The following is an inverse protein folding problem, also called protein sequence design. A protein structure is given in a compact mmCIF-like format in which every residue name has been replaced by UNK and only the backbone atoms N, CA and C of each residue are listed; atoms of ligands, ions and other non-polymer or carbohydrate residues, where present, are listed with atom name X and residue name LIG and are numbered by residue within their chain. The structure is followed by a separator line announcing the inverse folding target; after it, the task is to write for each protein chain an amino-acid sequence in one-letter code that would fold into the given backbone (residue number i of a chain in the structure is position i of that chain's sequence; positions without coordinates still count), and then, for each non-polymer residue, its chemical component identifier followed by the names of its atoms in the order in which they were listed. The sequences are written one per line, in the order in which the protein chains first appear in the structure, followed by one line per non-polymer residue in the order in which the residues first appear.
data_IF_246644632249
#
_entry.id   IF_246644632249
#
_cell.length_a   1.000
_cell.length_b   1.000
_cell.length_c   1.000
_cell.angle_alpha   90.00
_cell.angle_beta   90.00
_cell.angle_gamma   90.00
#
_symmetry.space_group_name_H-M   'P 1'
#
loop_
_entity.id
_entity.type
_entity.pdbx_description
1 polymer ?
#
# COMPACT_ATOMS: atom_id res chain seq x y z
N UNK A 1 -14.48 1.14 8.04
CA UNK A 1 -13.41 2.58 7.95
C UNK A 1 -12.86 2.72 7.21
N UNK A 2 -13.01 4.29 7.00
CA UNK A 2 -11.92 4.96 5.63
C UNK A 2 -10.98 5.73 5.84
N UNK A 3 -10.23 6.00 5.28
CA UNK A 3 -9.04 6.36 5.50
C UNK A 3 -8.94 7.21 4.39
N UNK A 4 -8.75 8.59 3.93
CA UNK A 4 -8.30 9.37 3.47
C UNK A 4 -6.76 9.80 3.24
N UNK A 5 -6.10 9.56 1.88
CA UNK A 5 -4.42 9.58 1.48
C UNK A 5 -4.26 10.92 0.71
N UNK A 6 -3.94 11.96 1.15
CA UNK A 6 -4.00 13.79 0.53
C UNK A 6 -3.05 12.47 -1.05
N UNK A 7 -4.02 13.66 -1.63
CA UNK A 7 -3.94 13.23 -3.77
C UNK A 7 -3.95 11.59 -4.12
N UNK A 8 -3.94 10.65 -2.93
CA UNK A 8 -4.23 9.18 -3.33
C UNK A 8 -5.68 8.96 -3.25
N UNK A 9 -6.06 9.23 -2.22
CA UNK A 9 -8.14 9.61 -2.38
C UNK A 9 -8.00 8.13 -1.22
N UNK A 10 -9.79 8.00 -1.12
CA UNK A 10 -10.06 7.15 -0.04
C UNK A 10 -9.67 5.63 -0.04
N UNK A 11 -9.57 5.14 0.81
CA UNK A 11 -9.24 3.91 0.93
C UNK A 11 -10.05 2.86 2.30
N UNK A 12 -10.48 1.78 2.06
CA UNK A 12 -10.85 1.20 3.20
C UNK A 12 -9.83 0.46 4.22
N UNK A 13 -10.31 0.91 5.30
CA UNK A 13 -8.63 0.22 6.10
C UNK A 13 -9.45 -1.61 6.42
N UNK A 14 -8.21 -2.19 6.36
CA UNK A 14 -8.24 -3.62 6.60
C UNK A 14 -8.26 -3.75 8.11
N UNK A 15 -7.11 -3.34 8.21
CA UNK A 15 -6.16 -4.08 9.52
C UNK A 15 -5.37 -2.97 9.99
N UNK A 16 -4.98 -2.47 11.36
CA UNK A 16 -4.53 -1.85 11.89
C UNK A 16 -3.50 -2.54 13.23
N UNK A 17 -2.23 -2.31 13.04
CA UNK A 17 -1.17 -3.34 14.28
C UNK A 17 -0.71 -1.67 14.74
N UNK A 18 -1.18 -1.39 15.82
CA UNK A 18 -0.28 -0.58 16.61
C UNK A 18 0.81 -0.76 17.41
N UNK A 19 1.21 -2.11 17.47
CA UNK A 19 2.76 -2.48 18.10
C UNK A 19 3.41 -2.64 17.14
N UNK A 20 3.15 -2.60 15.78
CA UNK A 20 4.41 -2.40 14.58
C UNK A 20 4.08 -1.22 13.53
N UNK A 21 3.28 -0.51 14.37
CA UNK A 21 2.58 0.49 13.51
C UNK A 21 2.51 0.51 12.27
N UNK A 22 1.32 -0.64 11.95
CA UNK A 22 1.28 -0.80 9.98
C UNK A 22 -0.21 -0.52 10.20
N UNK A 23 -0.45 -0.23 9.11
CA UNK A 23 -2.16 0.62 8.72
C UNK A 23 -1.86 -0.73 7.10
N UNK A 24 -3.09 -1.46 7.21
CA UNK A 24 -3.39 -2.20 5.85
C UNK A 24 -4.69 -1.68 5.34
N UNK A 25 -4.42 -0.63 4.26
CA UNK A 25 -5.51 -0.60 3.38
C UNK A 25 -6.08 -1.60 1.90
N UNK A 26 -7.57 -1.55 1.44
CA UNK A 26 -7.86 -1.77 0.83
C UNK A 26 -8.47 -0.89 -0.39
N UNK A 27 -8.57 -1.21 -1.49
CA UNK A 27 -9.53 -0.49 -2.30
C UNK A 27 -10.89 -0.69 -2.55
N UNK A 28 -11.49 0.61 -2.02
CA UNK A 28 -13.31 0.27 -2.15
C UNK A 28 -13.92 -0.32 -3.29
N UNK A 29 -13.28 0.02 -4.48
CA UNK A 29 -13.30 -0.85 -5.35
C UNK A 29 -13.05 -2.54 -6.28
N UNK A 30 -12.42 -2.63 -5.19
CA UNK A 30 -11.44 -4.16 -5.30
C UNK A 30 -10.54 -4.49 -6.30
N UNK A 31 -9.99 -3.68 -6.64
CA UNK A 31 -9.24 -3.00 -7.72
C UNK A 31 -8.15 -2.32 -7.37
N UNK A 32 -7.13 -3.02 -5.81
CA UNK A 32 -6.23 -1.64 -5.75
C UNK A 32 -4.89 -1.73 -6.67
N UNK A 33 -4.80 -3.17 -7.39
CA UNK A 33 -3.62 -2.57 -8.51
C UNK A 33 -3.81 -2.12 -9.68
N UNK A 34 -5.16 -2.25 -10.00
CA UNK A 34 -5.99 -0.62 -10.91
C UNK A 34 -5.85 0.33 -10.55
N UNK A 35 -6.01 0.80 -9.49
CA UNK A 35 -5.84 1.99 -9.08
C UNK A 35 -4.66 2.24 -8.89
N UNK A 36 -3.82 1.75 -8.53
CA UNK A 36 -2.01 2.03 -8.48
C UNK A 36 -1.39 2.13 -10.20
N UNK A 37 -2.40 1.66 -10.93
CA UNK A 37 -1.80 1.72 -12.28
C UNK A 37 -2.42 2.97 -12.83
N UNK A 38 -3.37 3.20 -12.53
CA UNK A 38 -4.11 4.57 -12.69
C UNK A 38 -3.44 5.99 -11.98
N UNK A 39 -3.30 5.93 -11.18
CA UNK A 39 -2.92 6.60 -10.25
C UNK A 39 -1.59 6.08 -9.27
N UNK A 40 -0.63 6.75 -9.42
CA UNK A 40 0.45 6.80 -8.32
C UNK A 40 0.43 7.29 -6.86
N UNK A 41 0.87 6.22 -6.35
CA UNK A 41 0.81 6.26 -4.74
C UNK A 41 1.72 7.62 -4.21
N UNK A 42 1.01 8.61 -3.95
CA UNK A 42 1.81 9.87 -3.34
C UNK A 42 0.96 10.00 -2.01
N UNK A 43 2.20 9.92 -0.85
CA UNK A 43 2.03 9.97 0.31
C UNK A 43 2.69 11.14 1.08
N UNK A 44 2.67 12.00 0.43
CA UNK A 44 3.78 13.03 0.70
C UNK A 44 3.51 14.26 1.69
N UNK A 45 1.94 14.23 1.96
CA UNK A 45 1.01 14.91 2.47
C UNK A 45 0.53 14.03 3.61
N UNK A 46 0.81 12.79 4.14
CA UNK A 46 0.16 11.80 4.66
C UNK A 46 1.08 11.41 5.51
N UNK A 47 1.15 11.09 7.27
CA UNK A 47 2.27 10.46 7.96
C UNK A 47 2.25 8.74 7.57
N UNK A 48 1.81 8.48 6.78
CA UNK A 48 2.23 7.00 6.71
C UNK A 48 3.21 6.95 5.31
N UNK A 49 4.37 6.23 5.32
CA UNK A 49 5.47 5.81 4.46
C UNK A 49 5.50 4.21 4.32
N UNK A 50 6.29 3.67 3.48
CA UNK A 50 6.63 2.22 3.11
C UNK A 50 8.58 2.51 3.28
N UNK A 51 8.67 1.08 3.58
CA UNK A 51 10.12 0.91 3.58
C UNK A 51 10.84 1.08 2.26
N UNK A 52 10.30 0.76 1.09
CA UNK A 52 10.82 0.69 -0.49
C UNK A 52 9.50 1.09 -1.16
N UNK A 53 10.07 1.86 -2.51
CA UNK A 53 9.13 2.34 -3.56
C UNK A 53 9.87 1.86 -4.93
N UNK A 54 9.15 1.11 -5.52
CA UNK A 54 9.67 0.25 -6.89
C UNK A 54 8.35 0.81 -7.76
N UNK A 55 9.26 0.75 -9.16
CA UNK A 55 8.66 1.16 -10.38
C UNK A 55 7.98 0.00 -11.13
N UNK A 56 7.11 -0.85 -10.65
CA UNK A 56 6.17 -2.00 -11.41
C UNK A 56 5.83 -1.56 -12.89
N UNK A 57 5.95 -2.63 -13.40
CA UNK A 57 5.30 -2.30 -14.92
C UNK A 57 4.44 -3.56 -15.30
N UNK A 58 2.92 -3.03 -15.96
CA UNK A 58 2.53 -3.64 -16.06
C UNK A 58 1.95 -3.78 -17.71
N UNK A 59 1.40 -5.30 -17.91
CA UNK A 59 1.74 -6.35 -18.82
C UNK A 59 0.55 -6.28 -19.00
N UNK A 60 -0.54 -6.54 -20.52
CA UNK A 60 -1.44 -7.34 -20.39
C UNK A 60 -1.02 -7.96 -21.61
N UNK A 61 -0.88 -9.36 -21.67
CA UNK A 61 -0.74 -10.72 -22.07
C UNK A 61 -1.76 -11.59 -23.19
N UNK A 62 -1.90 -12.38 -23.92
CA UNK A 62 -2.71 -13.76 -23.78
C UNK A 62 -2.44 -14.20 -22.83
N UNK A 63 -3.70 -14.94 -22.28
CA UNK A 63 -3.43 -15.41 -21.17
C UNK A 63 -2.84 -16.87 -20.87
N UNK A 64 -2.40 -17.37 -21.89
CA UNK A 64 -1.65 -18.60 -22.32
C UNK A 64 -0.05 -18.13 -22.86
N UNK A 65 0.05 -16.90 -22.30
CA UNK A 65 1.53 -16.79 -22.65
C UNK A 65 2.46 -17.11 -21.37
N UNK A 66 4.03 -17.61 -22.32
CA UNK A 66 5.05 -17.80 -20.76
C UNK A 66 5.20 -17.28 -20.06
N UNK A 67 4.98 -15.43 -19.76
CA UNK A 67 5.36 -14.80 -18.77
C UNK A 67 4.39 -14.68 -17.79
N UNK A 68 3.18 -15.80 -17.83
CA UNK A 68 1.74 -15.49 -17.31
C UNK A 68 1.98 -16.51 -16.15
N UNK A 69 1.99 -16.70 -14.81
CA UNK A 69 2.12 -17.34 -13.52
C UNK A 69 3.66 -17.75 -14.09
N UNK A 70 4.50 -17.20 -14.63
CA UNK A 70 5.71 -17.39 -14.65
C UNK A 70 6.64 -16.32 -14.26
N UNK A 71 6.62 -15.01 -14.48
CA UNK A 71 6.98 -14.33 -14.13
C UNK A 71 6.37 -13.71 -13.25
N UNK A 72 4.51 -14.08 -12.93
CA UNK A 72 3.95 -13.00 -12.32
C UNK A 72 2.32 -13.49 -12.22
N UNK A 73 1.95 -13.66 -10.88
CA UNK A 73 0.96 -14.40 -11.18
C UNK A 73 -0.47 -13.13 -11.64
N UNK A 74 -1.08 -13.86 -12.24
CA UNK A 74 -2.49 -12.55 -12.83
C UNK A 74 -3.36 -11.99 -11.95
N UNK A 75 -3.13 -10.52 -11.93
CA UNK A 75 -4.29 -9.45 -11.39
C UNK A 75 -5.35 -9.55 -12.03
N UNK A 76 -5.96 -10.52 -11.25
CA UNK A 76 -7.78 -10.93 -11.73
C UNK A 76 -8.38 -9.67 -11.41
N UNK A 77 -8.54 -8.63 -11.08
CA UNK A 77 -9.72 -7.29 -11.36
C UNK A 77 -8.81 -6.41 -12.62
N UNK A 78 -7.95 -7.32 -13.08
CA UNK A 78 -7.30 -5.96 -14.74
C UNK A 78 -7.48 -7.12 -15.68
N UNK A 79 -7.65 -8.71 -15.86
CA UNK A 79 -7.42 -9.72 -16.26
C UNK A 79 -9.27 -9.96 -16.59
N UNK A 80 -8.90 -11.10 -17.84
CA UNK A 80 -10.29 -11.16 -18.23
C UNK A 80 -10.59 -12.96 -19.08
N UNK A 81 -11.21 -13.16 -19.92
CA UNK A 81 -11.58 -14.40 -20.18
C UNK A 81 -10.30 -14.97 -21.24
N UNK A 82 -9.91 -13.24 -21.98
CA UNK A 82 -8.50 -13.85 -22.98
C UNK A 82 -7.45 -13.10 -22.55
N UNK A 83 -7.44 -12.21 -22.22
CA UNK A 83 -6.27 -11.87 -21.61
C UNK A 83 -5.80 -11.77 -19.89
N UNK A 84 -4.70 -12.09 -19.80
CA UNK A 84 -3.90 -12.05 -18.38
C UNK A 84 -3.19 -10.51 -18.08
N UNK A 85 -3.55 -10.04 -16.94
CA UNK A 85 -2.44 -8.33 -16.65
C UNK A 85 -1.82 -8.64 -15.34
N UNK A 86 -0.45 -8.96 -15.88
CA UNK A 86 0.79 -8.96 -14.69
C UNK A 86 1.23 -7.71 -14.51
N UNK A 87 2.05 -7.78 -13.32
CA UNK A 87 3.11 -6.70 -13.26
C UNK A 87 4.92 -7.39 -12.86
N UNK A 88 5.69 -6.57 -12.95
CA UNK A 88 6.69 -7.15 -12.63
C UNK A 88 7.59 -5.92 -12.53
N UNK A 89 9.05 -5.81 -11.74
CA UNK A 89 9.94 -4.96 -11.73
C UNK A 89 11.38 -5.80 -12.79
N UNK A 90 11.02 -6.87 -13.17
CA UNK A 90 11.84 -7.54 -13.52
C UNK A 90 11.85 -7.62 -14.75
N UNK A 91 13.26 -7.59 -16.12
CA UNK A 91 12.70 -8.55 -17.45
C UNK A 91 12.87 -7.20 -18.23
N UNK A 92 13.36 -7.39 -19.34
CA UNK A 92 13.54 -5.93 -20.29
C UNK A 92 12.13 -6.23 -20.71
N UNK A 93 11.46 -5.21 -21.34
CA UNK A 93 10.33 -5.29 -22.18
C UNK A 93 10.08 -5.58 -23.40
N UNK A 94 11.27 -6.23 -24.04
CA UNK A 94 11.40 -6.93 -25.37
C UNK A 94 10.82 -8.41 -25.24
N UNK A 95 10.97 -8.72 -24.01
CA UNK A 95 11.02 -10.39 -24.06
C UNK A 95 9.82 -10.56 -23.54
N UNK A 96 9.05 -9.78 -22.92
CA UNK A 96 7.53 -9.99 -22.76
C UNK A 96 6.71 -9.74 -24.34
N UNK A 97 7.39 -8.46 -25.23
CA UNK A 97 6.30 -8.58 -26.69
C UNK A 97 6.74 -9.52 -27.20
N UNK A 98 7.87 -10.58 -27.09
CA UNK A 98 8.27 -11.38 -28.09
C UNK A 98 7.02 -12.91 -27.81
N UNK A 99 6.42 -12.49 -26.65
CA UNK A 99 5.08 -13.25 -26.03
C UNK A 99 3.99 -12.63 -26.25
N UNK A 100 3.82 -11.58 -26.95
CA UNK A 100 2.70 -10.83 -27.46
C UNK A 100 2.29 -10.35 -26.40
N UNK A 101 2.78 -9.48 -24.94
CA UNK A 101 2.28 -8.92 -24.01
C UNK A 101 2.52 -7.66 -24.34
N UNK A 102 1.83 -7.05 -24.30
CA UNK A 102 1.97 -5.51 -24.03
C UNK A 102 2.08 -4.06 -22.96
N UNK A 103 3.17 -3.23 -22.83
CA UNK A 103 2.83 -2.24 -21.52
C UNK A 103 1.25 -2.05 -21.84
N UNK A 104 1.03 -1.61 -20.21
CA UNK A 104 -0.18 -0.69 -20.31
C UNK A 104 -0.10 0.70 -19.21
N UNK A 105 1.19 0.21 -18.68
CA UNK A 105 1.90 1.66 -18.27
C UNK A 105 2.85 1.49 -16.62
N UNK A 106 3.23 2.29 -16.39
CA UNK A 106 4.04 1.62 -15.36
C UNK A 106 3.63 2.45 -14.02
N UNK A 107 3.56 2.27 -12.79
CA UNK A 107 3.69 2.91 -11.00
C UNK A 107 4.46 2.35 -10.14
N UNK A 108 5.11 3.71 -9.45
CA UNK A 108 5.87 3.51 -8.40
C UNK A 108 4.72 3.00 -7.53
N UNK A 109 5.54 1.79 -6.71
CA UNK A 109 4.72 1.09 -5.67
C UNK A 109 5.14 1.23 -4.29
N UNK A 110 4.42 2.02 -3.06
CA UNK A 110 5.01 0.94 -1.99
C UNK A 110 5.30 -0.54 -1.46
N UNK A 111 6.50 -0.66 -1.22
CA UNK A 111 6.36 -2.13 -0.64
C UNK A 111 7.22 -2.26 0.21
N UNK A 112 7.08 -3.50 1.17
CA UNK A 112 7.85 -4.32 2.14
C UNK A 112 9.30 -4.27 2.13
N UNK A 113 9.92 -4.99 0.76
CA UNK A 113 10.83 -5.75 0.87
C UNK A 113 10.88 -5.37 -0.94
N UNK A 114 11.94 -5.55 -1.65
CA UNK A 114 12.10 -5.33 -3.02
C UNK A 114 11.95 -6.21 -4.04
N UNK A 115 10.97 -6.13 -4.89
CA UNK A 115 10.22 -7.53 -5.55
C UNK A 115 9.44 -8.03 -4.66
N UNK A 116 8.61 -7.74 -3.61
CA UNK A 116 7.79 -8.01 -2.91
C UNK A 116 6.35 -8.91 -4.01
N UNK A 117 6.40 -8.14 -5.34
CA UNK A 117 5.45 -8.68 -5.70
C UNK A 117 5.24 -9.45 -7.50
N UNK A 118 6.61 -9.72 -7.38
CA UNK A 118 7.35 -10.49 -8.45
C UNK A 118 6.91 -11.56 -8.03
N UNK A 119 7.04 -12.64 -9.17
CA UNK A 119 6.68 -13.55 -9.23
C UNK A 119 4.87 -13.85 -8.41
N UNK A 120 4.73 -13.57 -7.27
CA UNK A 120 3.27 -13.45 -6.54
C UNK A 120 1.80 -12.69 -7.26
N UNK A 121 2.48 -11.66 -7.96
CA UNK A 121 1.48 -10.46 -8.25
C UNK A 121 1.33 -9.65 -7.36
N UNK A 122 0.57 -8.34 -7.78
CA UNK A 122 0.00 -7.42 -6.71
C UNK A 122 -1.30 -7.78 -6.25
N UNK A 123 -1.40 -7.82 -4.84
CA UNK A 123 -2.59 -8.54 -3.98
C UNK A 123 -3.83 -7.48 -4.17
N UNK A 124 -4.72 -7.50 -3.46
CA UNK A 124 -5.88 -5.82 -2.88
C UNK A 124 -5.69 -5.39 -1.49
N UNK A 125 -4.12 -5.66 -1.09
CA UNK A 125 -4.05 -5.10 0.51
C UNK A 125 -2.57 -4.39 -0.19
N UNK A 126 -2.77 -2.78 0.64
CA UNK A 126 -1.43 -1.78 0.91
C UNK A 126 -1.10 -1.87 2.13
N UNK A 127 0.14 -2.43 2.70
CA UNK A 127 0.68 -2.09 3.85
C UNK A 127 1.57 -0.52 3.77
N UNK A 128 1.11 0.19 5.33
CA UNK A 128 1.69 1.23 4.83
C UNK A 128 2.03 1.58 6.48
N UNK A 129 3.20 2.51 6.95
CA UNK A 129 3.83 2.46 8.63
C UNK A 129 3.65 3.70 8.74
N UNK A 130 3.58 4.20 9.80
CA UNK A 130 3.39 5.48 10.13
C UNK A 130 4.71 5.37 11.48
N UNK A 131 5.01 6.81 12.08
CA UNK A 131 5.99 6.65 12.76
C UNK A 131 5.48 7.60 14.17
N UNK A 132 5.63 6.75 15.06
CA UNK A 132 4.63 6.88 16.46
C UNK A 132 5.34 8.18 16.79
N UNK A 133 6.35 8.93 16.62
CA UNK A 133 7.05 10.22 17.53
C UNK A 133 6.55 11.45 16.46
N UNK A 134 5.79 11.43 15.44
CA UNK A 134 4.97 12.40 14.80
C UNK A 134 3.23 12.91 15.28
N UNK A 135 3.46 12.14 16.45
CA UNK A 135 1.89 12.81 17.44
C UNK A 135 2.12 14.02 18.07
N UNK A 136 2.38 14.92 17.22
CA UNK A 136 2.59 16.06 17.61
C UNK A 136 1.21 16.68 18.44
N UNK A 137 0.97 16.13 20.05
CA UNK A 137 0.10 16.61 20.73
C UNK A 137 -0.34 15.78 22.03
N UNK A 138 1.01 15.84 22.73
CA UNK A 138 -0.18 15.47 24.21
C UNK A 138 0.40 16.74 24.90
N UNK A 139 -0.31 17.71 24.52
CA UNK A 139 0.34 19.42 25.45
C UNK A 139 -0.40 18.55 27.02
N UNK A 140 0.98 18.84 27.27
CA UNK A 140 0.97 18.24 29.21
C UNK A 140 0.35 19.38 30.05
N UNK A 141 -0.79 19.24 30.52
CA UNK A 141 -1.57 19.72 31.46
C UNK A 141 -0.36 19.53 32.61
N UNK A 142 0.02 20.58 33.52
CA UNK A 142 1.04 19.98 34.49
C UNK A 142 0.37 19.51 35.61
N UNK A 143 0.44 17.99 35.60
CA UNK A 143 0.81 17.51 37.03
C UNK A 143 2.08 17.19 37.20
N UNK A 144 2.40 18.03 38.50
CA UNK A 144 3.20 17.51 39.30
C UNK A 144 2.95 16.06 39.65
N UNK A 145 3.94 15.33 39.29
CA UNK A 145 4.43 14.14 40.57
C UNK A 145 5.55 13.07 39.70
N UNK A 146 6.20 13.16 40.61
CA UNK A 146 7.77 12.11 39.94
C UNK A 146 7.70 10.65 40.11
N UNK A 147 7.87 10.02 39.67
CA UNK A 147 8.02 8.70 38.92
C UNK A 147 7.72 7.93 37.78
N UNK A 148 9.03 7.25 36.93
CA UNK A 148 8.81 6.55 36.03
C UNK A 148 8.09 6.36 34.93
N UNK A 149 9.05 6.46 33.65
CA UNK A 149 9.17 6.33 31.84
C UNK A 149 8.06 5.17 31.68
N UNK A 150 6.71 4.86 32.19
CA UNK A 150 5.70 3.86 31.48
C UNK A 150 3.87 4.81 31.04
N UNK A 151 4.39 5.92 31.20
CA UNK A 151 2.32 6.68 31.32
C UNK A 151 2.23 6.85 29.62
N UNK A 152 3.16 7.11 28.98
CA UNK A 152 2.87 7.65 27.66
C UNK A 152 2.41 6.62 26.94
N UNK A 153 2.65 4.75 26.80
CA UNK A 153 2.67 4.29 26.29
C UNK A 153 0.77 3.39 26.72
N UNK A 154 0.88 4.11 27.94
CA UNK A 154 -1.14 3.63 28.40
C UNK A 154 -1.84 4.61 27.70
N UNK A 155 -1.69 6.02 27.82
CA UNK A 155 -3.01 7.01 27.43
C UNK A 155 -2.80 6.66 26.17
N UNK A 156 -1.75 6.27 24.99
CA UNK A 156 -1.82 6.09 23.66
C UNK A 156 -3.11 5.14 23.19
N UNK A 157 -3.26 4.54 24.15
CA UNK A 157 -4.10 2.77 24.07
C UNK A 157 -5.26 3.31 24.45
N UNK A 158 -5.73 4.68 24.91
CA UNK A 158 -7.40 4.38 24.99
C UNK A 158 -7.30 5.96 23.89
N UNK A 159 -6.82 7.03 23.61
CA UNK A 159 -6.66 8.04 23.57
C UNK A 159 -6.48 7.93 21.92
N UNK A 160 -5.52 7.19 21.50
CA UNK A 160 -5.45 7.02 19.84
C UNK A 160 -6.67 6.05 19.11
N UNK A 161 -7.70 5.13 19.82
CA UNK A 161 -8.49 4.78 19.27
C UNK A 161 -9.55 5.90 19.17
N UNK A 162 -9.57 6.84 20.21
CA UNK A 162 -10.89 8.38 19.92
C UNK A 162 -10.19 9.33 18.90
N UNK A 163 -8.78 9.33 18.40
CA UNK A 163 -8.46 10.37 17.76
C UNK A 163 -8.17 9.92 16.49
N UNK A 164 -8.36 8.66 16.04
CA UNK A 164 -8.49 7.97 14.88
C UNK A 164 -10.02 8.10 15.03
N UNK A 165 -10.96 8.01 15.91
CA UNK A 165 -12.34 8.34 15.49
C UNK A 165 -12.48 9.38 15.56
N UNK A 166 -12.19 10.80 16.05
CA UNK A 166 -12.50 12.16 16.39
C UNK A 166 -11.64 12.51 15.00
N UNK A 167 -10.27 12.12 14.17
CA UNK A 167 -9.77 13.10 13.04
C UNK A 167 -10.82 13.03 12.10
N UNK A 168 -11.90 14.11 12.45
CA UNK A 168 -12.65 14.87 10.99
C UNK A 168 -11.07 15.68 10.50
N UNK A 169 -10.95 15.05 9.84
CA UNK A 169 -10.13 15.54 8.24
C UNK A 169 -10.95 16.53 7.18
#
# INVERSE_FOLDING_TARGET
MILNLPFSGDFYVRYIDYYSNKITLYDPRNCLPGRLLNNSMNLSSSPFTAPYYENYTFYTCPKNAEPVGYYALPIGCLSNSTNATIATTREAPEEFEYFGCKIIGSSIIPVMYQGQFDYQGIDDDLSLYWNASDCKDCDPQPSQETGSDHSCLVHQRYGEVDRIRQAKF
#
